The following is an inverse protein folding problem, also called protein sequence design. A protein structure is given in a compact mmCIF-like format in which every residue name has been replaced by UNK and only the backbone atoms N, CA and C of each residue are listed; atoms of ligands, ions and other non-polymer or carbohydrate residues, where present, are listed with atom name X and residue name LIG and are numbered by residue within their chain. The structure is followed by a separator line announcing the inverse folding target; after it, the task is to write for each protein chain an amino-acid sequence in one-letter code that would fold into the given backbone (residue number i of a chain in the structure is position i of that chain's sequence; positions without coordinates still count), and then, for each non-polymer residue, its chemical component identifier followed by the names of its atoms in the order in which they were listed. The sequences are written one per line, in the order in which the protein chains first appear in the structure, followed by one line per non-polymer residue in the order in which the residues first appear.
data_IF_646371798827
#
_entry.id   IF_646371798827
#
_cell.length_a   1.000
_cell.length_b   1.000
_cell.length_c   1.000
_cell.angle_alpha   90.00
_cell.angle_beta   90.00
_cell.angle_gamma   90.00
#
_symmetry.space_group_name_H-M   'P 1'
#
loop_
_entity.id
_entity.type
_entity.pdbx_description
1 polymer ?
#
# COMPACT_ATOMS: atom_id res chain seq x y z
N UNK A 1 -12.99 12.46 15.74
CA UNK A 1 -14.79 13.20 15.60
C UNK A 1 -15.89 12.63 15.63
N UNK A 2 -15.56 11.43 14.57
CA UNK A 2 -16.48 10.20 14.25
C UNK A 2 -16.87 9.73 15.29
N UNK A 3 -15.89 9.24 16.17
CA UNK A 3 -15.68 8.38 17.19
C UNK A 3 -16.84 8.82 18.50
N UNK A 4 -17.05 10.15 18.58
CA UNK A 4 -18.47 10.64 19.06
C UNK A 4 -19.72 10.29 19.46
N UNK A 5 -19.53 10.53 17.98
CA UNK A 5 -21.37 9.68 17.12
C UNK A 5 -21.35 8.31 17.84
N UNK A 6 -19.95 7.46 16.96
CA UNK A 6 -19.99 6.19 17.60
C UNK A 6 -20.35 5.83 19.11
N UNK A 7 -19.77 6.16 19.85
CA UNK A 7 -19.88 5.34 21.38
C UNK A 7 -20.91 6.38 22.08
N UNK A 8 -21.12 7.76 21.96
CA UNK A 8 -21.97 8.47 22.63
C UNK A 8 -23.45 8.16 21.58
N UNK A 9 -23.61 7.97 20.41
CA UNK A 9 -24.57 7.50 19.96
C UNK A 9 -25.05 6.38 19.82
N UNK A 10 -24.68 5.23 20.41
CA UNK A 10 -24.84 3.98 21.14
C UNK A 10 -25.78 4.17 22.03
N UNK A 11 -25.97 4.84 22.94
CA UNK A 11 -26.79 5.32 23.65
C UNK A 11 -28.53 5.32 23.26
N UNK A 12 -28.84 5.39 21.90
CA UNK A 12 -30.09 5.77 21.01
C UNK A 12 -30.82 6.99 22.15
N UNK A 13 -30.07 7.95 23.16
CA UNK A 13 -30.98 8.61 23.51
C UNK A 13 -29.44 10.05 23.58
N UNK A 14 -30.52 11.14 23.69
CA UNK A 14 -29.39 12.72 24.45
C UNK A 14 -29.69 12.38 25.53
N UNK A 15 -28.85 12.16 26.45
CA UNK A 15 -29.42 12.45 27.65
C UNK A 15 -28.11 12.83 28.77
N UNK A 16 -28.10 12.76 30.15
CA UNK A 16 -27.00 12.96 31.01
C UNK A 16 -25.84 12.12 31.00
N UNK A 17 -25.74 10.62 30.37
CA UNK A 17 -24.67 9.65 30.00
C UNK A 17 -23.65 9.86 29.00
N UNK A 18 -24.30 10.78 28.46
CA UNK A 18 -23.94 11.31 26.28
C UNK A 18 -22.20 11.76 26.89
N UNK A 19 -22.67 13.00 27.60
CA UNK A 19 -21.24 13.93 27.84
C UNK A 19 -20.27 13.08 28.65
N UNK A 20 -20.48 11.86 29.30
CA UNK A 20 -19.30 11.34 30.40
C UNK A 20 -18.31 10.03 29.09
N UNK A 21 -19.53 9.59 28.62
CA UNK A 21 -19.04 8.72 27.40
C UNK A 21 -17.93 9.26 26.36
N UNK A 22 -18.60 10.33 26.31
CA UNK A 22 -17.78 11.32 25.28
C UNK A 22 -16.04 11.60 25.77
N UNK A 23 -16.17 12.26 27.24
CA UNK A 23 -15.16 12.37 28.20
C UNK A 23 -14.49 10.96 27.63
N UNK A 24 -14.60 10.11 28.34
CA UNK A 24 -14.13 8.80 28.34
C UNK A 24 -13.31 7.79 26.97
N UNK A 25 -14.39 8.46 25.91
CA UNK A 25 -13.21 8.15 24.62
C UNK A 25 -12.41 9.05 24.43
N UNK A 26 -12.75 10.05 24.81
CA UNK A 26 -11.37 11.24 24.28
C UNK A 26 -10.22 10.67 25.32
N UNK A 27 -10.67 10.25 26.34
CA UNK A 27 -9.23 10.37 27.50
C UNK A 27 -8.45 8.77 26.94
N UNK A 28 -9.66 7.84 26.25
CA UNK A 28 -8.70 6.63 26.11
C UNK A 28 -7.91 6.79 25.34
N UNK A 29 -8.43 7.65 24.12
CA UNK A 29 -7.98 7.94 22.87
C UNK A 29 -6.60 8.65 22.86
N UNK A 30 -6.44 9.52 23.94
CA UNK A 30 -4.98 10.59 23.61
C UNK A 30 -4.34 9.89 25.07
N UNK A 31 -4.71 8.66 25.99
CA UNK A 31 -3.70 7.90 26.40
C UNK A 31 -2.67 6.95 26.07
N UNK A 32 -3.63 6.23 25.30
CA UNK A 32 -2.86 4.99 24.51
C UNK A 32 -2.73 5.81 23.30
N UNK A 33 -2.66 7.36 22.32
CA UNK A 33 -1.59 7.85 21.99
C UNK A 33 -0.11 8.20 21.82
N UNK A 34 -0.44 8.58 23.26
CA UNK A 34 0.86 9.44 24.28
C UNK A 34 1.33 8.23 24.83
N UNK A 35 1.07 6.43 25.32
CA UNK A 35 1.86 5.59 25.56
C UNK A 35 2.05 4.91 24.34
N UNK A 36 1.81 5.07 23.16
CA UNK A 36 2.45 4.30 22.07
C UNK A 36 3.44 5.16 21.33
N UNK A 37 2.99 6.11 21.31
CA UNK A 37 4.61 7.05 21.16
C UNK A 37 5.82 7.14 22.00
N UNK A 38 5.42 7.53 23.12
CA UNK A 38 6.37 6.78 24.31
C UNK A 38 7.31 5.56 24.00
N UNK A 39 6.59 4.50 24.20
CA UNK A 39 6.90 3.12 24.26
C UNK A 39 7.48 2.51 22.54
N UNK A 40 6.81 3.02 21.74
CA UNK A 40 7.52 3.23 20.21
C UNK A 40 8.75 3.86 19.94
N UNK A 41 8.05 5.33 20.15
CA UNK A 41 9.95 5.60 19.98
C UNK A 41 10.98 5.74 21.11
N UNK A 42 10.81 4.88 21.91
CA UNK A 42 12.11 4.37 23.30
C UNK A 42 12.74 3.14 22.03
N UNK A 43 11.23 2.21 21.16
CA UNK A 43 11.89 1.05 20.54
C UNK A 43 12.87 1.36 19.67
N UNK A 44 12.31 1.98 18.59
CA UNK A 44 12.15 2.54 17.30
C UNK A 44 13.78 3.80 17.04
N UNK A 45 13.92 4.56 18.18
CA UNK A 45 14.59 5.67 18.32
C UNK A 45 14.44 6.98 18.03
N UNK A 46 13.38 7.16 16.99
CA UNK A 46 12.68 8.20 16.72
C UNK A 46 10.82 8.16 16.72
N UNK A 47 10.45 9.16 16.78
CA UNK A 47 9.05 9.63 17.29
C UNK A 47 8.74 9.44 15.79
N UNK A 48 7.52 8.58 15.35
CA UNK A 48 6.80 8.41 13.73
C UNK A 48 5.57 8.71 14.54
N UNK A 49 5.26 9.50 13.31
CA UNK A 49 3.68 9.90 13.44
C UNK A 49 2.64 8.73 12.96
N UNK A 50 3.24 7.41 12.62
CA UNK A 50 2.29 6.02 12.94
C UNK A 50 2.08 5.75 14.00
N UNK A 51 2.41 5.95 15.13
CA UNK A 51 2.44 5.72 16.29
C UNK A 51 1.25 6.32 17.40
N UNK A 52 1.48 7.72 16.55
CA UNK A 52 0.22 8.25 17.19
C UNK A 52 -0.90 8.29 16.85
N UNK A 53 -0.65 7.89 15.29
CA UNK A 53 -1.99 7.27 14.62
C UNK A 53 -3.07 6.28 15.21
N UNK A 54 -1.69 5.35 14.68
CA UNK A 54 -2.67 4.05 15.15
C UNK A 54 -2.85 4.05 16.74
N UNK A 55 -2.02 4.86 18.06
CA UNK A 55 -1.99 4.86 18.68
C UNK A 55 -3.51 5.47 19.83
N UNK A 56 -3.56 6.40 18.98
CA UNK A 56 -4.83 7.20 19.02
C UNK A 56 -6.26 6.14 18.87
N UNK A 57 -6.11 5.70 17.39
CA UNK A 57 -7.02 4.86 16.90
C UNK A 57 -7.28 3.37 17.75
N UNK A 58 -6.09 2.79 18.53
CA UNK A 58 -6.25 1.36 19.31
C UNK A 58 -6.95 1.94 20.50
N UNK A 59 -6.56 3.23 21.32
CA UNK A 59 -7.37 3.50 22.37
C UNK A 59 -9.16 3.40 22.18
N UNK A 60 -9.26 4.41 20.90
CA UNK A 60 -10.73 4.55 20.81
C UNK A 60 -11.63 2.97 20.54
N UNK A 61 -10.68 2.27 19.64
CA UNK A 61 -11.23 0.95 20.19
C UNK A 61 -11.25 0.40 21.24
N UNK A 62 -10.35 0.04 21.82
CA UNK A 62 -10.55 -0.64 22.96
C UNK A 62 -11.37 0.16 24.46
N UNK A 63 -11.70 1.37 24.18
CA UNK A 63 -12.62 1.80 25.10
C UNK A 63 -14.13 1.75 24.61
N UNK A 64 -14.49 1.19 23.33
CA UNK A 64 -15.83 1.28 22.59
C UNK A 64 -17.03 0.33 23.89
N UNK A 65 -16.35 -0.94 23.86
CA UNK A 65 -16.98 -2.11 24.38
C UNK A 65 -17.71 -1.15 25.99
N UNK A 66 -16.47 -0.39 26.92
CA UNK A 66 -16.81 -0.63 28.20
C UNK A 66 -17.47 1.43 28.46
N UNK A 67 -16.73 2.40 26.75
CA UNK A 67 -17.55 3.33 27.23
C UNK A 67 -18.26 3.92 28.53
N UNK A 68 -19.15 3.28 28.92
CA UNK A 68 -20.59 3.70 29.22
C UNK A 68 -20.59 2.96 31.05
N UNK A 69 -19.89 2.08 30.65
CA UNK A 69 -19.50 1.44 32.13
C UNK A 69 -18.49 1.26 33.20
N UNK A 70 -17.40 1.86 32.69
CA UNK A 70 -16.26 2.22 33.35
C UNK A 70 -15.79 3.52 34.01
N UNK A 71 -14.81 4.24 34.88
CA UNK A 71 -14.57 5.61 35.43
C UNK A 71 -13.60 5.97 34.31
N UNK A 72 -13.47 7.55 34.76
CA UNK A 72 -12.34 8.18 33.54
C UNK A 72 -11.06 7.98 33.98
N UNK A 73 -10.62 7.25 35.57
CA UNK A 73 -9.33 7.17 35.40
C UNK A 73 -9.18 5.52 34.38
N UNK A 74 -10.53 4.70 34.96
CA UNK A 74 -10.22 3.14 34.45
C UNK A 74 -9.86 3.18 32.48
N UNK A 75 -10.65 4.02 31.98
CA UNK A 75 -10.49 4.72 30.35
C UNK A 75 -9.35 5.40 30.45
N UNK A 76 -8.59 6.03 31.10
CA UNK A 76 -6.91 6.31 30.68
C UNK A 76 -6.35 5.02 30.90
N UNK A 77 -6.14 3.52 31.71
CA UNK A 77 -5.27 2.67 32.19
C UNK A 77 -5.95 2.10 30.49
N UNK A 78 -7.21 1.75 30.59
CA UNK A 78 -7.90 0.37 28.96
C UNK A 78 -6.96 1.45 27.94
N UNK A 79 -6.64 2.52 27.77
CA UNK A 79 -6.27 3.36 26.47
C UNK A 79 -4.86 2.80 26.65
N UNK A 80 -3.72 3.50 27.94
CA UNK A 80 -2.41 2.75 27.93
C UNK A 80 -2.01 1.43 27.69
N UNK A 81 -3.43 0.60 28.12
CA UNK A 81 -2.98 -1.35 27.69
C UNK A 81 -3.12 -1.51 26.64
N UNK A 82 -4.22 -0.51 25.53
CA UNK A 82 -4.43 -0.91 24.44
C UNK A 82 -3.13 -0.45 23.46
N UNK A 83 -2.49 0.93 23.75
CA UNK A 83 -0.85 1.39 22.98
C UNK A 83 -0.08 -0.34 23.10
N UNK A 84 -0.33 -1.33 24.52
CA UNK A 84 1.02 -2.48 24.19
C UNK A 84 0.52 -3.75 23.43
N UNK A 85 -1.21 -3.20 23.51
CA UNK A 85 -1.67 -4.96 22.71
C UNK A 85 -1.66 -4.36 21.17
N UNK A 86 -1.51 -3.47 21.15
CA UNK A 86 -1.09 -2.83 19.57
C UNK A 86 -0.29 -3.59 19.28
N UNK A 87 0.88 -2.85 19.89
CA UNK A 87 2.55 -2.74 19.50
C UNK A 87 2.61 -4.55 19.38
N UNK A 88 2.30 -5.19 20.52
CA UNK A 88 2.66 -6.38 20.61
C UNK A 88 1.71 -7.02 19.74
N UNK A 89 0.51 -7.01 19.18
CA UNK A 89 -0.13 -7.52 17.99
C UNK A 89 0.65 -7.17 16.65
N UNK A 90 1.19 -5.59 16.17
CA UNK A 90 2.21 -5.61 14.99
C UNK A 90 3.37 -6.41 15.37
N UNK A 91 3.99 -6.44 16.11
CA UNK A 91 5.27 -7.38 16.24
C UNK A 91 5.20 -8.85 16.00
N UNK A 92 3.97 -9.33 16.55
CA UNK A 92 3.25 -10.96 16.12
C UNK A 92 3.28 -11.17 14.97
N UNK A 93 2.79 -10.47 14.36
CA UNK A 93 2.60 -10.07 12.43
C UNK A 93 3.53 -9.96 11.56
N UNK A 94 4.38 -9.62 11.96
CA UNK A 94 5.91 -9.29 11.71
C UNK A 94 6.54 -10.44 11.88
N UNK A 95 6.31 -10.75 12.75
CA UNK A 95 7.15 -12.28 13.61
C UNK A 95 6.62 -12.93 12.34
N UNK A 96 5.35 -13.63 12.28
CA UNK A 96 4.99 -14.52 11.55
C UNK A 96 5.05 -13.89 9.42
N UNK A 97 5.73 -12.85 9.32
CA UNK A 97 5.68 -12.02 7.96
C UNK A 97 4.39 -12.14 7.27
N UNK A 98 3.60 -11.70 8.57
CA UNK A 98 1.84 -11.09 7.86
C UNK A 98 2.36 -9.71 7.54
N UNK A 99 2.18 -9.51 6.27
CA UNK A 99 1.98 -7.95 5.83
C UNK A 99 0.18 -7.71 6.00
N UNK A 100 0.13 -6.81 7.00
CA UNK A 100 -0.80 -5.68 7.02
C UNK A 100 -0.51 -4.09 6.71
N UNK A 101 -0.79 -4.07 5.86
CA UNK A 101 -0.60 -2.55 5.37
C UNK A 101 -0.82 -1.39 6.02
N UNK A 102 -1.76 -1.35 6.86
CA UNK A 102 -2.38 0.07 7.66
C UNK A 102 -2.36 -0.72 9.06
N UNK A 103 -2.16 -1.66 9.69
CA UNK A 103 -1.97 -2.14 11.27
C UNK A 103 -3.81 -2.30 11.27
N UNK A 104 -4.61 -2.91 10.39
CA UNK A 104 -6.20 -3.05 10.81
C UNK A 104 -5.75 -4.10 11.89
N UNK A 105 -5.20 -5.25 11.91
CA UNK A 105 -5.65 -6.42 12.92
C UNK A 105 -4.88 -6.04 14.66
N UNK A 106 -3.56 -5.14 14.00
CA UNK A 106 -3.30 -4.71 15.66
C UNK A 106 -4.32 -4.04 16.11
N UNK A 107 -5.06 -2.97 15.56
CA UNK A 107 -5.64 -1.64 16.07
C UNK A 107 -7.02 -2.26 16.36
N UNK A 108 -7.99 -3.19 15.65
CA UNK A 108 -8.83 -3.27 15.54
C UNK A 108 -9.02 -4.85 16.09
N UNK A 109 -8.32 -5.93 15.57
CA UNK A 109 -8.71 -7.18 16.44
C UNK A 109 -8.05 -7.18 18.01
N UNK A 110 -6.67 -6.79 17.50
CA UNK A 110 -6.20 -6.90 18.91
C UNK A 110 -6.27 -6.23 20.23
N UNK A 111 -6.64 -4.40 20.27
CA UNK A 111 -7.29 -3.76 20.72
C UNK A 111 -8.98 -3.81 21.04
N UNK A 112 -9.12 -4.40 19.93
CA UNK A 112 -10.90 -5.00 20.45
C UNK A 112 -10.98 -6.20 21.49
N UNK A 113 -10.30 -7.37 20.74
CA UNK A 113 -9.99 -8.59 22.47
C UNK A 113 -9.78 -7.73 23.64
N UNK A 114 -9.08 -6.80 23.68
CA UNK A 114 -8.69 -6.10 25.18
C UNK A 114 -9.94 -5.22 25.68
N UNK A 115 -10.13 -4.55 25.01
CA UNK A 115 -11.49 -3.80 25.26
C UNK A 115 -12.58 -4.39 25.51
N UNK A 116 -12.93 -5.30 24.60
CA UNK A 116 -14.00 -6.52 25.45
C UNK A 116 -13.99 -6.71 26.40
N UNK A 117 -12.60 -7.73 26.70
CA UNK A 117 -12.38 -8.00 27.84
C UNK A 117 -12.01 -6.97 29.26
N UNK A 118 -12.12 -5.92 28.68
CA UNK A 118 -11.69 -4.71 30.04
C UNK A 118 -13.52 -4.56 30.34
N UNK A 119 -14.43 -4.68 29.98
CA UNK A 119 -15.66 -4.83 30.37
C UNK A 119 -15.63 -5.20 32.04
N UNK A 120 -15.06 -6.62 31.86
CA UNK A 120 -15.55 -7.86 33.05
C UNK A 120 -14.99 -6.99 33.94
N UNK A 121 -13.38 -6.78 33.66
CA UNK A 121 -12.14 -6.15 34.60
C UNK A 121 -12.86 -4.70 35.08
N UNK A 122 -13.13 -3.65 34.18
CA UNK A 122 -13.24 -2.20 34.87
C UNK A 122 -14.74 -1.96 34.78
N UNK A 123 -15.44 -2.67 34.19
CA UNK A 123 -17.29 -2.33 34.42
C UNK A 123 -17.64 -1.95 35.39
N UNK A 124 -18.30 -1.43 35.92
CA UNK A 124 -19.06 -0.89 37.60
C UNK A 124 -19.88 -2.00 37.23
N UNK A 125 -20.46 -2.43 38.27
CA UNK A 125 -21.56 -3.72 38.32
C UNK A 125 -22.65 -2.70 38.47
N UNK A 126 -22.89 -1.93 39.14
CA UNK A 126 -24.44 -0.89 39.47
C UNK A 126 -24.45 -0.44 38.09
N UNK A 127 -23.55 -0.36 37.41
CA UNK A 127 -24.12 0.04 35.51
C UNK A 127 -24.17 -1.21 34.96
N UNK A 128 -23.55 -2.37 34.78
CA UNK A 128 -23.65 -2.94 34.07
C UNK A 128 -25.09 -3.96 35.00
N UNK A 129 -25.42 -3.88 35.78
CA UNK A 129 -26.67 -4.50 36.53
C UNK A 129 -27.35 -6.10 36.13
N UNK A 130 -26.27 -6.88 35.99
CA UNK A 130 -26.71 -7.98 35.09
C UNK A 130 -26.08 -9.40 36.50
N UNK A 131 -25.91 -8.83 37.70
CA UNK A 131 -25.74 -9.34 38.98
C UNK A 131 -24.54 -10.79 38.58
N UNK A 132 -23.90 -10.49 37.54
CA UNK A 132 -23.09 -11.25 37.40
C UNK A 132 -21.57 -10.67 38.26
N UNK A 133 -20.61 -12.14 38.49
CA UNK A 133 -19.31 -11.74 39.07
C UNK A 133 -18.36 -11.20 38.39
N UNK A 134 -17.07 -10.92 38.31
CA UNK A 134 -15.98 -10.80 37.57
C UNK A 134 -15.70 -11.53 36.88
N UNK A 135 -15.76 -12.72 37.61
CA UNK A 135 -15.75 -14.01 36.89
C UNK A 135 -16.59 -14.86 35.94
N UNK A 136 -17.64 -14.91 36.06
CA UNK A 136 -19.11 -14.94 34.96
C UNK A 136 -18.88 -13.86 34.06
N UNK A 137 -19.11 -12.71 33.77
CA UNK A 137 -18.61 -11.79 33.34
C UNK A 137 -17.57 -11.78 32.60
N UNK A 138 -16.54 -12.27 32.82
CA UNK A 138 -15.14 -12.43 32.13
C UNK A 138 -15.04 -13.60 31.32
N UNK A 139 -16.02 -14.83 31.50
CA UNK A 139 -16.16 -15.69 31.11
C UNK A 139 -17.38 -15.50 29.26
N UNK A 140 -18.23 -14.51 29.74
CA UNK A 140 -19.12 -14.17 29.34
C UNK A 140 -18.64 -13.22 27.32
N UNK A 141 -17.54 -12.41 27.99
CA UNK A 141 -17.03 -11.27 27.47
C UNK A 141 -16.17 -12.31 26.58
N UNK A 142 -15.17 -13.59 26.82
CA UNK A 142 -14.54 -13.94 26.28
C UNK A 142 -15.61 -15.29 25.35
N UNK A 143 -16.44 -15.45 25.79
CA UNK A 143 -17.01 -16.18 24.99
C UNK A 143 -17.63 -15.39 23.69
N UNK A 144 -17.61 -13.74 24.06
CA UNK A 144 -18.16 -13.43 22.85
C UNK A 144 -17.60 -13.24 21.90
N UNK A 145 -15.89 -12.75 22.35
CA UNK A 145 -14.85 -12.48 21.65
C UNK A 145 -14.54 -13.77 20.24
N UNK A 146 -14.78 -15.05 21.57
CA UNK A 146 -14.36 -16.42 20.79
C UNK A 146 -15.58 -16.00 19.56
N UNK A 147 -17.02 -15.90 20.06
CA UNK A 147 -17.98 -16.25 19.04
C UNK A 147 -17.98 -14.88 17.76
N UNK A 148 -17.51 -13.89 17.93
CA UNK A 148 -17.33 -12.64 16.83
C UNK A 148 -15.89 -13.47 16.32
N UNK A 149 -15.21 -13.96 16.45
CA UNK A 149 -14.29 -14.30 15.97
C UNK A 149 -14.43 -15.42 15.37
N UNK A 150 -15.01 -16.39 15.48
CA UNK A 150 -15.10 -17.37 14.83
C UNK A 150 -16.75 -17.85 13.23
N UNK A 151 -17.17 -16.60 13.88
CA UNK A 151 -18.45 -15.95 13.11
C UNK A 151 -17.44 -15.22 11.72
N UNK A 152 -16.70 -13.92 12.02
CA UNK A 152 -16.51 -13.26 11.41
C UNK A 152 -15.47 -13.61 10.43
N UNK A 153 -14.15 -14.27 10.97
CA UNK A 153 -13.24 -14.27 9.93
C UNK A 153 -13.32 -15.76 9.36
N UNK A 154 -14.24 -16.52 9.37
CA UNK A 154 -14.54 -17.37 8.37
C UNK A 154 -15.34 -17.32 7.52
N UNK A 155 -16.88 -16.74 7.87
CA UNK A 155 -17.04 -15.82 6.87
C UNK A 155 -16.97 -15.29 5.98
N UNK A 156 -15.71 -13.77 6.20
CA UNK A 156 -15.05 -13.00 5.11
C UNK A 156 -14.73 -13.78 4.56
N UNK A 157 -13.39 -14.73 4.98
CA UNK A 157 -12.60 -15.96 4.34
C UNK A 157 -13.23 -16.25 3.26
N UNK A 158 -14.52 -16.66 3.60
CA UNK A 158 -15.13 -17.65 2.39
C UNK A 158 -15.80 -16.34 1.32
N UNK A 159 -16.05 -15.52 2.18
CA UNK A 159 -16.39 -14.30 0.82
C UNK A 159 -15.37 -13.78 0.20
N UNK A 160 -14.54 -13.55 0.54
CA UNK A 160 -13.89 -12.56 -0.14
C UNK A 160 -13.25 -13.77 -1.31
N UNK A 161 -12.99 -15.07 -0.09
CA UNK A 161 -12.39 -16.21 -1.96
C UNK A 161 -12.85 -16.66 -2.87
N UNK A 162 -14.58 -16.63 -2.46
CA UNK A 162 -15.59 -16.45 -3.69
C UNK A 162 -15.72 -15.49 -4.67
N UNK A 163 -15.17 -14.36 -4.26
CA UNK A 163 -15.08 -12.90 -4.64
C UNK A 163 -14.18 -13.19 -5.79
N UNK A 164 -12.82 -13.58 -5.04
CA UNK A 164 -12.18 -13.65 -5.94
C UNK A 164 -11.82 -14.54 -7.17
N UNK A 165 -12.42 -15.46 -6.98
CA UNK A 165 -13.14 -16.60 -8.18
C UNK A 165 -13.62 -15.96 -9.25
N UNK A 166 -13.99 -14.67 -9.19
CA UNK A 166 -14.62 -14.24 -10.30
C UNK A 166 -14.28 -12.69 -10.39
N UNK A 167 -13.87 -11.93 -9.41
CA UNK A 167 -13.10 -10.29 -9.66
C UNK A 167 -11.66 -10.88 -8.84
N UNK A 168 -10.57 -11.49 -9.43
CA UNK A 168 -9.46 -11.13 -9.07
C UNK A 168 -9.11 -9.71 -7.97
N UNK A 169 -8.64 -10.17 -6.53
CA UNK A 169 -8.28 -8.65 -5.58
C UNK A 169 -7.10 -8.86 -5.23
N UNK A 170 -6.28 -9.11 -5.97
CA UNK A 170 -4.97 -8.64 -6.30
C UNK A 170 -4.85 -8.16 -7.30
N UNK A 171 -4.20 -7.19 -7.25
CA UNK A 171 -3.71 -6.95 -8.97
C UNK A 171 -2.00 -7.63 -9.05
N UNK A 172 -2.34 -7.35 -10.86
CA UNK A 172 -1.05 -8.11 -11.14
C UNK A 172 0.22 -7.97 -10.69
N UNK A 173 1.29 -8.45 -10.49
CA UNK A 173 3.07 -8.44 -10.01
C UNK A 173 3.44 -7.31 -10.51
N UNK A 174 3.15 -6.76 -12.03
CA UNK A 174 3.17 -5.75 -13.24
C UNK A 174 3.22 -4.40 -12.32
N UNK A 175 1.73 -4.54 -12.23
CA UNK A 175 0.83 -3.59 -11.51
C UNK A 175 1.30 -2.86 -10.07
N UNK A 176 1.50 -4.13 -9.50
CA UNK A 176 1.75 -4.06 -8.07
C UNK A 176 3.24 -3.37 -8.11
N UNK A 177 4.08 -3.82 -9.13
CA UNK A 177 5.58 -2.69 -9.22
C UNK A 177 5.24 -1.76 -9.23
N UNK A 178 4.78 -1.27 -10.28
CA UNK A 178 4.29 0.49 -11.10
C UNK A 178 3.57 1.26 -10.06
N UNK A 179 2.77 0.30 -9.36
CA UNK A 179 2.17 1.09 -8.15
C UNK A 179 0.67 1.31 -8.21
N UNK A 180 -0.46 1.04 -7.29
CA UNK A 180 -1.94 1.32 -7.78
C UNK A 180 -2.18 2.53 -7.86
N UNK A 181 -1.71 3.94 -7.71
CA UNK A 181 -2.12 4.92 -8.06
C UNK A 181 -1.64 5.52 -9.72
N UNK A 182 -0.57 4.77 -10.31
CA UNK A 182 -0.07 4.68 -11.44
C UNK A 182 -1.23 3.77 -12.30
N UNK A 183 -1.09 2.87 -11.94
CA UNK A 183 -2.31 1.23 -12.69
C UNK A 183 -3.51 1.86 -12.78
N UNK A 184 -3.62 1.50 -11.43
CA UNK A 184 -6.00 2.22 -11.36
C UNK A 184 -5.79 3.12 -11.95
N UNK A 185 -5.25 4.39 -11.11
CA UNK A 185 -5.89 5.68 -10.73
C UNK A 185 -5.28 6.78 -12.24
N UNK A 186 -4.12 6.07 -12.73
CA UNK A 186 -3.76 7.03 -13.76
C UNK A 186 -2.77 8.44 -13.36
N UNK A 187 -2.59 8.38 -11.77
CA UNK A 187 -2.15 9.60 -11.13
C UNK A 187 -0.52 9.36 -12.09
N UNK A 188 -0.48 10.57 -12.46
CA UNK A 188 1.52 10.99 -12.95
C UNK A 188 2.01 12.08 -11.42
N UNK A 189 2.48 11.77 -11.10
CA UNK A 189 3.37 12.17 -9.93
C UNK A 189 4.89 12.51 -10.80
N UNK A 190 5.98 14.02 -10.23
CA UNK A 190 6.56 14.46 -11.34
C UNK A 190 7.65 13.75 -11.44
N UNK A 191 7.76 12.91 -10.50
CA UNK A 191 9.03 11.22 -10.25
C UNK A 191 8.48 10.86 -11.44
N UNK A 192 7.02 10.01 -11.41
CA UNK A 192 6.58 8.92 -12.36
C UNK A 192 7.07 9.76 -13.80
N UNK A 193 6.87 11.04 -14.20
CA UNK A 193 7.12 11.68 -15.80
C UNK A 193 8.23 11.74 -15.73
N UNK A 194 8.78 11.60 -15.06
CA UNK A 194 10.23 11.59 -15.38
C UNK A 194 11.10 10.19 -15.35
N UNK A 195 10.48 9.22 -14.91
CA UNK A 195 10.91 8.07 -14.86
C UNK A 195 10.27 7.38 -16.03
N UNK A 196 9.54 7.85 -16.46
CA UNK A 196 8.06 7.13 -18.12
C UNK A 196 9.14 7.89 -19.07
N UNK A 197 9.57 9.23 -19.32
CA UNK A 197 10.43 10.13 -19.47
C UNK A 197 12.07 9.29 -20.33
N UNK A 198 12.54 9.28 -19.55
CA UNK A 198 13.37 8.70 -19.17
C UNK A 198 13.35 7.18 -19.85
N UNK A 199 12.52 6.54 -19.62
CA UNK A 199 12.15 4.93 -20.46
C UNK A 199 11.94 4.97 -21.65
N UNK A 200 11.12 6.24 -21.69
CA UNK A 200 10.73 6.26 -23.58
C UNK A 200 12.19 7.24 -24.42
N UNK A 201 13.13 7.73 -23.76
CA UNK A 201 14.10 8.28 -24.34
C UNK A 201 15.29 6.80 -24.23
N UNK A 202 15.43 5.95 -23.63
CA UNK A 202 16.23 5.01 -23.62
C UNK A 202 15.20 3.74 -24.99
N UNK A 203 13.78 3.91 -25.08
CA UNK A 203 13.64 3.32 -26.24
C UNK A 203 14.18 4.04 -27.60
N UNK A 204 13.89 5.17 -27.58
CA UNK A 204 14.18 5.65 -28.71
C UNK A 204 15.51 5.68 -29.01
N UNK A 205 16.11 6.17 -28.16
CA UNK A 205 17.90 5.81 -28.49
C UNK A 205 18.17 4.10 -29.07
N UNK A 206 17.75 3.17 -28.66
CA UNK A 206 17.36 2.08 -29.03
C UNK A 206 17.17 1.61 -30.28
N UNK A 207 16.37 2.47 -30.81
CA UNK A 207 15.04 2.21 -31.85
C UNK A 207 15.85 3.06 -32.80
N UNK A 208 16.26 4.04 -32.72
CA UNK A 208 17.60 4.69 -33.60
C UNK A 208 18.70 3.94 -34.03
N UNK A 209 19.19 3.35 -32.74
CA UNK A 209 20.28 2.66 -33.68
C UNK A 209 20.10 1.32 -34.23
N UNK A 210 18.97 0.31 -34.07
CA UNK A 210 18.66 -0.42 -34.62
C UNK A 210 18.27 0.09 -36.53
N UNK A 211 17.31 1.29 -36.43
CA UNK A 211 16.93 1.77 -37.46
C UNK A 211 18.02 1.99 -38.22
N UNK A 212 18.97 2.72 -37.99
CA UNK A 212 20.31 2.80 -38.38
C UNK A 212 21.16 1.89 -38.64
N UNK A 213 21.32 0.51 -38.32
CA UNK A 213 21.79 -0.56 -38.36
C UNK A 213 21.14 -1.59 -39.48
N UNK A 214 20.27 -1.10 -39.68
CA UNK A 214 19.57 -2.05 -41.05
C UNK A 214 19.18 -1.03 -42.32
N UNK A 215 19.42 0.29 -41.90
CA UNK A 215 19.86 1.02 -43.36
C UNK A 215 21.07 0.80 -43.64
N UNK A 216 22.14 0.66 -42.46
CA UNK A 216 23.51 0.25 -43.03
C UNK A 216 24.09 -1.36 -43.57
N UNK A 217 22.75 -1.95 -43.13
CA UNK A 217 22.77 -3.59 -43.84
C UNK A 217 22.40 -3.33 -45.34
N UNK A 218 21.15 -2.34 -45.54
CA UNK A 218 21.10 -2.46 -46.97
C UNK A 218 21.70 -1.27 -47.72
N UNK A 219 22.41 -0.57 -47.46
CA UNK A 219 23.54 0.34 -48.08
C UNK A 219 24.76 -0.44 -48.61
N UNK A 220 25.21 -1.76 -48.39
CA UNK A 220 26.12 -2.74 -48.49
C UNK A 220 26.10 -2.95 -49.60
N UNK A 221 25.13 -3.87 -49.94
CA UNK A 221 24.79 -4.26 -50.97
C UNK A 221 24.22 -3.05 -52.68
N UNK A 222 24.48 -2.31 -51.94
CA UNK A 222 23.62 -1.32 -53.35
C UNK A 222 25.41 -0.49 -53.62
N UNK A 223 25.90 -0.22 -52.17
CA UNK A 223 27.84 -0.15 -52.65
C UNK A 223 28.28 -1.49 -53.25
N UNK A 224 28.26 -2.34 -52.65
CA UNK A 224 28.67 -3.30 -53.52
C UNK A 224 28.18 -3.45 -55.44
N UNK A 225 27.23 -3.38 -55.24
CA UNK A 225 26.74 -3.41 -56.90
C UNK A 225 26.98 -2.31 -57.83
N UNK A 226 26.96 -0.76 -57.31
CA UNK A 226 27.90 0.48 -57.82
C UNK A 226 29.26 0.50 -57.75
N UNK A 227 29.91 -0.47 -57.05
CA UNK A 227 31.33 -0.28 -57.00
C UNK A 227 31.59 -1.96 -58.21
N UNK A 228 30.75 -2.60 -58.25
CA UNK A 228 30.97 -3.72 -59.30
C UNK A 228 30.60 -2.71 -60.39
N UNK A 229 29.50 -2.34 -60.73
CA UNK A 229 29.43 -1.83 -62.14
C UNK A 229 30.06 -0.50 -62.53
N UNK A 230 30.85 0.81 -61.42
CA UNK A 230 32.22 1.42 -62.04
C UNK A 230 33.80 0.42 -62.48
N UNK A 231 33.73 -0.67 -61.55
CA UNK A 231 34.95 -1.64 -62.27
C UNK A 231 34.89 -2.04 -63.83
N UNK A 232 33.50 -2.26 -64.22
CA UNK A 232 32.62 -2.71 -65.76
C UNK A 232 33.37 -1.65 -66.21
N UNK A 233 32.46 -0.76 -66.27
CA UNK A 233 32.44 0.65 -66.81
C UNK A 233 34.12 1.07 -67.35
N UNK A 234 34.97 1.05 -66.37
CA UNK A 234 36.43 1.48 -66.28
C UNK A 234 37.43 0.36 -67.50
N UNK A 235 37.14 -0.67 -67.49
CA UNK A 235 37.96 -1.85 -68.02
C UNK A 235 37.71 -1.72 -69.73
N UNK A 236 36.96 -0.70 -70.01
CA UNK A 236 37.27 -0.77 -71.50
C UNK A 236 37.81 0.34 -72.04
N UNK A 237 38.72 1.08 -71.79
CA UNK A 237 39.82 1.87 -72.52
C UNK A 237 40.80 0.95 -72.99
N UNK A 238 40.28 0.40 -74.06
CA UNK A 238 41.22 -0.13 -74.90
C UNK A 238 41.90 0.78 -75.89
N UNK A 239 43.31 0.91 -75.40
CA UNK A 239 44.20 1.66 -76.54
C UNK A 239 44.54 1.32 -77.81
N UNK A 240 43.52 0.84 -78.83
CA UNK A 240 44.11 0.78 -80.43
C UNK A 240 44.42 1.87 -81.16
N UNK A 241 45.42 1.75 -81.40
CA UNK A 241 45.76 2.72 -82.76
C UNK A 241 45.59 2.36 -84.09
N UNK A 242 44.58 3.23 -84.82
CA UNK A 242 44.52 3.23 -86.36
C UNK A 242 43.78 4.49 -87.02
N UNK A 243 44.65 5.20 -86.67
CA UNK A 243 43.84 6.21 -87.44
C UNK A 243 45.15 7.42 -88.08
N UNK A 244 45.84 6.92 -89.31
CA UNK A 244 47.35 7.83 -90.17
C UNK A 244 46.11 7.50 -91.64
N UNK A 245 46.35 8.68 -92.16
CA UNK A 245 46.71 8.62 -93.90
C UNK A 245 44.99 9.13 -93.90
N UNK A 246 45.11 10.24 -94.46
CA UNK A 246 44.25 11.13 -95.52
C UNK A 246 44.29 12.58 -95.08
N UNK A 247 45.45 13.39 -95.36
CA UNK A 247 45.54 14.53 -96.47
C UNK A 247 47.04 14.75 -96.19
N UNK A 248 47.59 14.71 -97.47
CA UNK A 248 48.61 15.05 -97.91
C UNK A 248 48.90 15.15 -99.05
N UNK A 249 48.03 16.51 -100.23
CA UNK A 249 47.83 16.59 -101.24
C UNK A 249 46.87 18.05 -101.67
N UNK A 250 47.34 19.08 -102.34
CA UNK A 250 47.23 20.68 -102.39
C UNK A 250 47.88 21.84 -101.41
N UNK A 251 48.93 22.02 -101.57
CA UNK A 251 48.87 23.84 -101.33
C UNK A 251 50.18 23.91 -102.27
N UNK A 252 50.35 25.03 -103.19
CA UNK A 252 51.19 25.71 -103.55
C UNK A 252 51.26 27.06 -103.01
#
# INVERSE_FOLDING_TARGET
MGWFGFNAGSTLAFNSNVPPIIAKTMLAGASSAVMYLLTGWYFSGKPTINYLINGSIGGLVAITASCHCVSGISSVFIGCIAAWVCMGSEYFLIRYKIDDAVGAVPVHLGCGIWGTFAVALFGKQEVLDNGLSIIEQSSVQLTGIVTAFLVSFPFALLFLWLVDKKFPLRVSQEDELIGLNVSEHGAKTETSNLFSTMTEHEKQVIYLFVSLLILLLKLVPLLKNTIASWKHSNCSVNISGNYFKTHRRQLS
#
